data_IF_259625899443
#
_entry.id   IF_259625899443
#
_cell.length_a   1.000
_cell.length_b   1.000
_cell.length_c   1.000
_cell.angle_alpha   90.00
_cell.angle_beta   90.00
_cell.angle_gamma   90.00
#
_symmetry.space_group_name_H-M   'P 1'
#
loop_
_entity.id
_entity.type
_entity.pdbx_description
1 polymer ?
#
# COMPACT_ATOMS: atom_id res chain seq x y z
N UNK A 1 16.51 -3.96 20.58
CA UNK A 1 16.28 -4.77 19.69
C UNK A 1 16.76 -3.58 18.52
N UNK A 2 17.41 -4.27 17.16
CA UNK A 2 17.44 -3.30 16.55
C UNK A 2 16.69 -2.94 15.56
N UNK A 3 16.09 -2.15 15.11
CA UNK A 3 15.02 -2.02 14.08
C UNK A 3 15.58 -2.50 12.55
N UNK A 4 14.86 -3.55 11.96
CA UNK A 4 15.08 -4.47 10.69
C UNK A 4 14.50 -3.33 9.82
N UNK A 5 15.23 -2.53 8.68
CA UNK A 5 14.50 -1.73 7.61
C UNK A 5 14.66 -2.30 6.33
N UNK A 6 13.71 -1.79 5.74
CA UNK A 6 13.76 -2.39 3.84
C UNK A 6 15.10 -2.08 3.35
N UNK A 7 15.50 -2.95 2.25
CA UNK A 7 16.44 -2.46 1.64
C UNK A 7 16.37 -1.65 0.39
N UNK A 8 17.38 -1.67 -0.07
CA UNK A 8 16.99 -0.42 -1.55
C UNK A 8 16.20 -0.85 -2.78
N UNK A 9 15.94 -2.46 -2.66
CA UNK A 9 14.76 -2.64 -3.54
C UNK A 9 13.59 -2.77 -2.72
N UNK A 10 13.85 -3.23 -2.01
CA UNK A 10 12.00 -3.74 -1.13
C UNK A 10 11.74 -2.15 -0.66
N UNK A 11 11.89 -0.78 -0.87
CA UNK A 11 11.76 0.43 -1.13
C UNK A 11 11.48 0.43 -2.20
N UNK A 12 12.03 -0.04 -3.27
CA UNK A 12 11.41 0.79 -5.12
C UNK A 12 10.08 -0.21 -5.05
N UNK A 13 10.02 -1.18 -4.37
CA UNK A 13 8.46 -2.29 -4.22
C UNK A 13 7.40 -1.41 -3.52
N UNK A 14 8.13 -0.87 -2.17
CA UNK A 14 7.17 -0.20 -1.62
C UNK A 14 6.63 0.73 -1.99
N UNK A 15 7.66 1.33 -3.07
CA UNK A 15 6.85 2.68 -3.74
C UNK A 15 6.05 2.48 -4.75
N UNK A 16 6.27 1.38 -5.45
CA UNK A 16 5.14 0.93 -6.43
C UNK A 16 3.89 0.78 -5.78
N UNK A 17 4.31 -0.06 -4.78
CA UNK A 17 2.93 -0.49 -4.03
C UNK A 17 2.11 0.65 -3.72
N UNK A 18 2.73 1.68 -2.96
CA UNK A 18 2.19 2.76 -2.21
C UNK A 18 1.43 3.73 -3.44
N UNK A 19 2.35 4.07 -4.50
CA UNK A 19 1.20 4.57 -5.74
C UNK A 19 0.66 3.58 -6.39
N UNK A 20 0.19 2.40 -6.17
CA UNK A 20 -1.13 1.79 -6.48
C UNK A 20 -2.56 1.78 -5.43
N UNK A 21 -2.12 1.75 -4.39
CA UNK A 21 -2.88 1.92 -3.03
C UNK A 21 -3.41 3.35 -3.42
N UNK A 22 -2.39 4.72 -3.16
CA UNK A 22 -3.10 5.68 -3.52
C UNK A 22 -3.72 5.72 -4.41
N UNK A 23 -3.63 5.38 -5.93
CA UNK A 23 -4.45 5.42 -6.73
C UNK A 23 -6.14 4.82 -6.41
N UNK A 24 -5.91 3.37 -6.27
CA UNK A 24 -7.19 2.82 -5.62
C UNK A 24 -8.22 3.57 -4.73
N UNK A 25 -7.30 3.74 -3.40
CA UNK A 25 -8.03 4.36 -2.36
C UNK A 25 -8.02 5.96 -2.55
N UNK A 26 -7.56 6.70 -3.62
CA UNK A 26 -7.90 8.13 -3.73
C UNK A 26 -9.32 7.85 -5.23
N UNK A 27 -9.44 6.76 -5.74
CA UNK A 27 -10.86 6.84 -6.51
C UNK A 27 -12.15 6.58 -5.52
N UNK A 28 -11.48 5.81 -4.79
CA UNK A 28 -12.82 5.55 -3.79
C UNK A 28 -12.68 6.66 -2.57
N UNK A 29 -12.53 7.24 -2.75
CA UNK A 29 -12.47 8.61 -1.95
C UNK A 29 -13.34 10.19 -2.79
N UNK A 30 -12.67 10.01 -4.02
CA UNK A 30 -13.61 10.73 -5.05
C UNK A 30 -15.15 10.41 -5.06
N UNK A 31 -15.67 9.32 -5.06
CA UNK A 31 -16.95 8.48 -5.08
C UNK A 31 -17.21 9.50 -2.95
N UNK A 32 -16.79 9.28 -2.67
CA UNK A 32 -17.50 9.69 -1.17
C UNK A 32 -17.34 11.18 -1.22
N UNK A 33 -16.65 11.88 -1.52
CA UNK A 33 -16.38 13.28 -2.01
C UNK A 33 -17.48 14.06 -2.96
N UNK A 34 -18.00 12.90 -3.62
CA UNK A 34 -19.27 13.67 -4.19
C UNK A 34 -20.33 12.90 -4.04
N UNK A 35 -20.63 12.18 -2.45
CA UNK A 35 -21.82 12.13 -1.89
C UNK A 35 -22.30 10.52 -1.91
N UNK A 36 -21.28 9.79 -3.12
CA UNK A 36 -22.03 8.38 -3.24
C UNK A 36 -22.22 7.49 -2.20
N UNK A 37 -22.86 6.00 -1.86
CA UNK A 37 -22.81 5.59 -0.89
C UNK A 37 -22.43 4.38 -1.07
N UNK A 38 -21.52 3.20 -0.24
CA UNK A 38 -20.82 2.18 -0.23
C UNK A 38 -21.51 1.23 -1.16
N UNK A 39 -22.76 1.35 -1.48
CA UNK A 39 -23.28 0.34 -2.52
C UNK A 39 -22.92 1.04 -3.92
N UNK A 40 -23.74 2.30 -4.14
CA UNK A 40 -23.03 2.72 -5.17
C UNK A 40 -21.87 2.59 -5.63
N UNK A 41 -21.04 2.57 -4.77
CA UNK A 41 -19.44 2.37 -5.39
C UNK A 41 -19.23 1.09 -5.84
N UNK A 42 -19.61 0.80 -4.89
CA UNK A 42 -19.51 -1.48 -5.41
C UNK A 42 -19.69 -1.99 -6.79
N UNK A 43 -21.34 -1.17 -7.03
CA UNK A 43 -21.85 -1.77 -8.33
C UNK A 43 -21.51 -0.74 -9.39
N UNK A 44 -20.86 0.72 -9.52
CA UNK A 44 -20.53 1.38 -10.60
C UNK A 44 -19.06 1.73 -10.68
N UNK A 45 -17.95 1.11 -9.61
CA UNK A 45 -16.94 1.51 -9.81
C UNK A 45 -16.20 0.98 -10.96
N UNK A 46 -15.45 2.32 -10.85
CA UNK A 46 -14.89 2.35 -12.13
C UNK A 46 -13.28 2.36 -11.74
N UNK A 47 -12.03 1.98 -12.09
CA UNK A 47 -10.85 1.71 -12.12
C UNK A 47 -10.14 2.95 -12.73
N UNK A 48 -11.05 3.61 -13.63
CA UNK A 48 -10.37 4.48 -14.68
C UNK A 48 -10.61 5.95 -14.21
N UNK A 49 -11.33 6.20 -13.18
CA UNK A 49 -11.90 7.47 -12.62
C UNK A 49 -11.23 8.43 -12.37
N UNK A 50 -9.98 8.08 -11.39
CA UNK A 50 -9.32 8.97 -10.92
C UNK A 50 -8.52 10.15 -12.03
N UNK A 51 -7.93 8.37 -12.90
CA UNK A 51 -7.06 9.12 -14.42
C UNK A 51 -7.90 9.95 -15.09
N UNK A 52 -9.27 9.84 -15.33
CA UNK A 52 -10.41 10.67 -16.54
C UNK A 52 -10.56 12.30 -15.59
N UNK A 53 -10.95 11.99 -14.20
CA UNK A 53 -10.77 13.10 -13.85
C UNK A 53 -9.44 14.24 -13.84
N UNK A 54 -8.47 13.73 -13.54
CA UNK A 54 -7.00 14.20 -13.81
C UNK A 54 -7.21 15.22 -15.06
N UNK A 55 -7.36 13.73 -15.76
CA UNK A 55 -6.35 14.07 -17.63
C UNK A 55 -7.24 14.90 -18.62
N UNK A 56 -8.82 14.60 -18.05
CA UNK A 56 -9.92 14.79 -19.02
C UNK A 56 -10.20 16.01 -18.84
N UNK A 57 -10.23 17.17 -19.74
CA UNK A 57 -11.12 18.44 -19.79
C UNK A 57 -12.23 18.42 -19.53
N UNK A 58 -12.90 16.93 -20.30
CA UNK A 58 -14.76 17.29 -20.27
C UNK A 58 -15.29 17.11 -18.71
N UNK A 59 -14.91 16.76 -18.06
CA UNK A 59 -15.42 16.48 -16.37
C UNK A 59 -15.48 18.13 -15.80
N UNK A 60 -16.55 18.01 -15.52
CA UNK A 60 -17.55 19.15 -14.55
C UNK A 60 -16.28 19.74 -13.37
N UNK A 61 -16.09 20.73 -13.25
CA UNK A 61 -14.81 21.58 -12.64
C UNK A 61 -15.34 20.77 -10.98
N UNK A 62 -16.18 21.21 -10.68
CA UNK A 62 -16.74 20.71 -9.36
C UNK A 62 -16.06 19.11 -8.78
N UNK A 63 -16.36 18.34 -9.70
CA UNK A 63 -15.67 16.90 -9.62
C UNK A 63 -14.56 17.03 -9.59
N UNK A 64 -14.04 18.27 -10.70
CA UNK A 64 -12.66 17.96 -10.43
C UNK A 64 -11.55 18.41 -9.16
N UNK A 65 -12.26 19.41 -8.50
CA UNK A 65 -11.65 19.67 -7.55
C UNK A 65 -11.78 18.28 -6.20
N UNK A 66 -12.62 17.68 -6.76
CA UNK A 66 -12.86 16.96 -5.54
C UNK A 66 -11.06 15.18 -5.72
N UNK A 67 -10.70 15.94 -6.69
CA UNK A 67 -9.30 14.73 -7.37
C UNK A 67 -8.66 15.37 -6.44
N UNK A 68 -8.06 16.49 -5.98
CA UNK A 68 -6.80 16.80 -5.18
C UNK A 68 -7.03 16.25 -3.72
N UNK A 69 -8.23 16.57 -2.37
CA UNK A 69 -8.12 15.52 -1.35
C UNK A 69 -8.54 14.23 -1.60
N UNK A 70 -8.52 13.82 -2.53
CA UNK A 70 -8.69 12.41 -3.25
C UNK A 70 -7.79 11.99 -3.25
N UNK A 71 -6.75 11.95 -3.82
CA UNK A 71 -5.18 12.11 -3.98
C UNK A 71 -4.72 12.23 -2.76
N UNK A 72 -4.65 13.34 -2.03
CA UNK A 72 -4.08 13.55 -1.02
C UNK A 72 -4.84 12.05 0.30
N UNK A 73 -5.81 11.92 0.16
CA UNK A 73 -6.06 10.76 1.24
C UNK A 73 -5.74 9.27 0.53
N UNK A 74 -5.50 9.30 -0.46
CA UNK A 74 -4.81 7.88 -1.24
C UNK A 74 -3.85 8.13 -0.54
N UNK A 75 -2.88 9.58 -0.76
CA UNK A 75 -1.53 9.53 -0.39
C UNK A 75 -1.19 8.47 1.07
N UNK A 76 -2.04 9.21 2.14
CA UNK A 76 -2.25 9.46 3.72
C UNK A 76 -2.63 7.87 3.62
N UNK A 77 -3.39 7.31 3.16
CA UNK A 77 -3.44 5.72 3.27
C UNK A 77 -2.17 5.00 2.67
N UNK A 78 -1.76 5.06 1.88
CA UNK A 78 -0.73 4.34 1.37
C UNK A 78 0.38 4.44 2.63
N UNK A 79 0.23 5.33 3.60
CA UNK A 79 1.35 4.74 4.52
C UNK A 79 1.35 3.71 5.27
N UNK A 80 -0.05 2.92 5.04
CA UNK A 80 -0.20 1.59 6.27
C UNK A 80 1.21 0.48 5.62
N UNK A 81 1.15 0.59 4.32
CA UNK A 81 1.96 -0.13 3.40
C UNK A 81 3.75 -0.22 4.06
N UNK A 82 4.51 0.94 4.27
CA UNK A 82 5.82 0.98 5.48
C UNK A 82 5.46 0.16 5.89
N UNK A 83 4.50 0.85 6.69
CA UNK A 83 4.25 0.31 8.57
C UNK A 83 4.09 -1.03 8.15
N UNK A 84 3.34 -1.63 7.41
CA UNK A 84 2.95 -2.96 7.80
C UNK A 84 4.61 -3.59 7.56
N UNK A 85 5.26 -3.42 6.40
CA UNK A 85 6.23 -3.89 6.09
C UNK A 85 7.09 -3.96 7.45
N UNK A 86 7.20 -3.04 8.18
CA UNK A 86 8.44 -2.21 9.00
C UNK A 86 8.11 -3.73 10.05
N UNK A 87 6.99 -3.45 10.28
CA UNK A 87 5.59 -4.18 11.24
C UNK A 87 6.17 -5.73 11.11
N UNK A 88 5.73 -6.10 10.03
CA UNK A 88 6.50 -7.89 9.49
C UNK A 88 7.63 -8.35 9.60
N UNK A 89 8.32 -7.38 9.26
CA UNK A 89 10.22 -7.35 9.32
C UNK A 89 10.92 -7.48 10.15
N UNK A 90 10.01 -7.10 11.67
CA UNK A 90 10.47 -6.97 13.05
C UNK A 90 9.49 -7.82 14.08
N UNK A 91 8.69 -8.42 13.34
CA UNK A 91 8.53 -9.79 14.34
C UNK A 91 9.26 -10.53 14.46
N UNK A 92 9.58 -11.10 15.45
CA UNK A 92 10.27 -12.12 15.84
C UNK A 92 9.71 -13.93 15.26
N UNK A 93 10.24 -14.08 14.34
CA UNK A 93 9.90 -15.49 13.75
C UNK A 93 10.13 -16.66 15.27
N UNK A 94 8.60 -16.96 15.59
CA UNK A 94 8.85 -18.13 16.26
C UNK A 94 9.01 -19.52 15.33
N UNK A 95 9.77 -19.88 14.89
CA UNK A 95 10.08 -20.66 13.90
C UNK A 95 9.03 -22.14 14.43
N UNK A 96 8.05 -21.90 13.38
CA UNK A 96 6.90 -23.50 13.25
C UNK A 96 7.77 -24.86 14.14
N UNK A 97 8.87 -24.63 13.76
CA UNK A 97 9.55 -26.04 13.85
C UNK A 97 10.75 -25.14 14.66
N UNK A 98 10.73 -25.40 15.88
CA UNK A 98 11.68 -24.84 17.08
C UNK A 98 13.02 -24.74 16.43
N UNK A 99 13.56 -23.93 16.27
CA UNK A 99 15.30 -23.53 16.56
C UNK A 99 16.20 -25.13 15.86
N UNK A 100 15.64 -25.39 14.47
CA UNK A 100 16.20 -26.17 13.89
C UNK A 100 17.60 -25.22 13.37
N UNK A 101 18.34 -25.17 14.21
CA UNK A 101 19.82 -24.97 14.25
C UNK A 101 20.48 -25.98 13.18
N UNK A 102 20.51 -25.93 11.72
CA UNK A 102 21.30 -26.86 10.89
C UNK A 102 22.68 -26.91 11.53
N UNK A 103 23.72 -27.72 12.07
CA UNK A 103 24.65 -27.73 12.06
C UNK A 103 26.01 -26.89 11.11
N UNK A 104 26.02 -26.25 11.80
CA UNK A 104 27.13 -25.37 10.84
C UNK A 104 28.50 -26.39 10.97
N UNK A 105 28.99 -25.98 9.45
CA UNK A 105 30.11 -26.65 9.01
C UNK A 105 31.31 -26.86 10.00
N UNK A 106 31.35 -25.68 11.40
CA UNK A 106 32.03 -26.06 11.95
C UNK A 106 31.68 -26.68 13.33
N UNK A 107 30.51 -27.29 13.33
CA UNK A 107 30.21 -28.09 14.21
C UNK A 107 30.18 -29.89 13.90
N UNK A 108 30.82 -30.09 12.46
CA UNK A 108 30.57 -31.17 11.53
C UNK A 108 32.00 -31.02 11.68
N UNK A 109 32.94 -30.25 11.64
CA UNK A 109 34.56 -30.46 11.88
C UNK A 109 35.05 -31.14 13.55
N UNK A 110 33.70 -31.27 14.69
CA UNK A 110 34.33 -31.58 15.62
C UNK A 110 34.17 -33.16 15.97
N UNK A 111 33.25 -33.86 15.03
CA UNK A 111 32.98 -35.30 15.18
C UNK A 111 33.78 -35.97 14.38
#
# INVERSE_FOLDING_TARGET
MSLKLPDKGQWAFIGLVMCLVTYYTGSVAVYFLNGKTPLYIWKNFDSMLLWRIITESNIRTDIRLTAIPSLLSGMVSSLIVPVFIIWQLNKTDVALYGDAKFASDNDLRKS
#
